data_IF_166208214216
#
_entry.id   IF_166208214216
#
_cell.length_a   1.000
_cell.length_b   1.000
_cell.length_c   1.000
_cell.angle_alpha   90.00
_cell.angle_beta   90.00
_cell.angle_gamma   90.00
#
_symmetry.space_group_name_H-M   'P 1'
#
loop_
_entity.id
_entity.type
_entity.pdbx_description
1 polymer ?
#
# COMPACT_ATOMS: atom_id res chain seq x y z
N UNK A 1 8.40 -7.24 43.34
CA UNK A 1 8.66 -6.51 42.65
C UNK A 1 8.26 -6.83 41.36
N UNK A 2 7.01 -6.36 40.82
CA UNK A 2 6.21 -6.66 39.41
C UNK A 2 7.04 -5.91 38.40
N UNK A 3 7.36 -7.19 37.00
CA UNK A 3 7.79 -6.32 36.18
C UNK A 3 7.08 -5.79 35.47
N UNK A 4 7.32 -4.49 35.29
CA UNK A 4 6.53 -3.72 34.54
C UNK A 4 6.77 -3.95 32.74
N UNK A 5 6.89 -5.18 32.04
CA UNK A 5 6.72 -5.47 30.91
C UNK A 5 5.98 -4.45 30.10
N UNK A 6 5.78 -3.28 29.95
CA UNK A 6 4.37 -2.69 29.20
C UNK A 6 4.79 -0.93 28.61
N UNK A 7 5.99 -0.83 28.89
CA UNK A 7 5.99 1.12 28.70
C UNK A 7 6.37 1.67 27.38
N UNK A 8 7.50 1.17 26.77
CA UNK A 8 8.83 1.89 25.78
C UNK A 8 7.60 2.49 24.68
N UNK A 9 6.35 1.20 24.48
CA UNK A 9 5.72 1.75 22.72
C UNK A 9 4.50 2.73 23.33
N UNK A 10 3.84 2.44 24.06
CA UNK A 10 2.93 3.34 24.68
C UNK A 10 3.68 4.89 24.65
N UNK A 11 4.47 5.11 25.45
CA UNK A 11 5.14 6.27 25.45
C UNK A 11 5.67 7.03 24.32
N UNK A 12 6.12 6.02 23.39
CA UNK A 12 6.89 6.76 21.82
C UNK A 12 5.51 7.01 21.17
N UNK A 13 4.11 6.44 21.61
CA UNK A 13 2.94 6.71 20.49
C UNK A 13 2.34 7.90 20.81
N UNK A 14 1.97 8.14 22.20
CA UNK A 14 2.11 9.90 22.80
C UNK A 14 2.75 10.45 21.68
N UNK A 15 4.12 10.58 22.12
CA UNK A 15 5.25 11.82 21.29
C UNK A 15 5.07 11.86 20.10
N UNK A 16 4.80 10.75 19.62
CA UNK A 16 4.49 10.78 17.83
C UNK A 16 2.99 11.44 17.59
N UNK A 17 2.09 11.18 18.40
CA UNK A 17 0.81 12.25 18.42
C UNK A 17 0.98 13.88 18.52
N UNK A 18 1.79 13.80 19.68
CA UNK A 18 1.65 15.48 20.39
C UNK A 18 2.84 16.04 19.00
N UNK A 19 3.83 15.49 18.21
CA UNK A 19 4.48 16.05 17.43
C UNK A 19 3.55 16.99 16.42
N UNK A 20 2.64 16.08 16.04
CA UNK A 20 1.93 16.06 14.72
C UNK A 20 1.11 17.12 15.19
N UNK A 21 1.06 18.32 15.77
CA UNK A 21 0.39 19.72 16.50
C UNK A 21 1.28 20.52 17.25
N UNK A 22 2.54 19.99 17.56
CA UNK A 22 3.53 20.96 18.34
C UNK A 22 4.90 21.71 17.73
N UNK A 23 4.06 21.48 16.28
CA UNK A 23 5.50 22.23 15.39
C UNK A 23 6.71 21.48 15.15
N UNK A 24 7.30 20.29 16.13
CA UNK A 24 8.33 19.68 15.47
C UNK A 24 8.47 19.42 14.17
N UNK A 25 10.38 19.83 13.93
CA UNK A 25 10.25 19.27 12.61
C UNK A 25 10.71 17.96 12.12
N UNK A 26 10.70 17.12 11.19
CA UNK A 26 11.02 16.24 10.23
C UNK A 26 12.20 15.93 10.59
N UNK A 27 13.19 16.59 11.05
CA UNK A 27 14.66 16.40 11.50
C UNK A 27 14.67 16.03 13.03
N UNK A 28 14.00 16.06 14.07
CA UNK A 28 13.90 16.48 15.33
C UNK A 28 13.06 14.85 15.50
N UNK A 29 11.93 14.28 14.51
CA UNK A 29 11.24 12.99 14.71
C UNK A 29 12.66 12.50 14.22
N UNK A 30 13.26 12.58 13.00
CA UNK A 30 14.32 11.42 13.32
C UNK A 30 15.25 11.24 14.32
N UNK A 31 15.80 11.88 14.99
CA UNK A 31 16.25 12.09 16.15
C UNK A 31 16.36 12.09 16.90
N UNK A 32 14.78 11.65 17.43
CA UNK A 32 13.61 10.94 18.41
C UNK A 32 13.43 9.83 17.99
N UNK A 33 13.22 8.98 16.83
CA UNK A 33 13.21 7.74 16.59
C UNK A 33 14.24 6.49 16.18
N UNK A 34 15.52 7.51 15.89
CA UNK A 34 17.36 7.13 15.84
C UNK A 34 17.21 5.69 16.78
N UNK A 35 17.04 6.02 18.48
CA UNK A 35 17.21 4.80 19.10
C UNK A 35 16.71 3.84 19.51
N UNK A 36 15.50 4.44 18.88
CA UNK A 36 14.33 3.17 18.66
C UNK A 36 14.32 2.36 17.73
N UNK A 37 14.98 2.67 16.42
CA UNK A 37 15.10 1.88 14.94
C UNK A 37 15.87 1.11 14.83
N UNK A 38 17.70 1.32 15.78
CA UNK A 38 18.68 1.21 16.07
C UNK A 38 18.24 -0.07 17.30
N UNK A 39 17.32 -0.54 17.45
CA UNK A 39 17.54 -1.78 18.64
C UNK A 39 17.15 -2.94 17.77
N UNK A 40 17.95 -3.95 18.64
CA UNK A 40 17.57 -5.19 17.65
C UNK A 40 17.28 -6.24 18.55
N UNK A 41 15.73 -6.07 18.63
CA UNK A 41 14.64 -7.03 19.24
C UNK A 41 13.25 -7.04 18.27
N UNK A 42 12.93 -8.05 18.80
CA UNK A 42 11.41 -8.68 18.06
C UNK A 42 10.64 -7.47 18.75
N UNK A 43 10.15 -6.93 17.89
CA UNK A 43 9.15 -5.82 18.45
C UNK A 43 7.78 -6.98 18.42
N UNK A 44 6.63 -6.32 19.26
CA UNK A 44 5.49 -6.49 19.87
C UNK A 44 4.08 -6.64 18.08
N UNK A 45 3.10 -7.25 18.41
CA UNK A 45 2.35 -6.68 16.73
C UNK A 45 1.55 -5.90 17.20
N UNK A 46 1.56 -5.20 18.56
CA UNK A 46 0.94 -4.20 18.63
C UNK A 46 1.85 -2.91 18.02
N UNK A 47 2.97 -3.35 17.67
CA UNK A 47 3.91 -1.78 17.46
C UNK A 47 3.05 -1.29 16.28
N UNK A 48 2.46 -2.01 15.35
CA UNK A 48 2.70 -1.98 13.86
C UNK A 48 1.20 -0.23 14.06
N UNK A 49 0.29 -0.85 14.93
CA UNK A 49 -0.70 -0.03 15.35
C UNK A 49 -0.55 1.15 16.36
N UNK A 50 1.17 1.21 16.99
CA UNK A 50 0.86 1.87 18.02
C UNK A 50 2.44 2.90 17.83
N UNK A 51 2.84 2.33 17.09
CA UNK A 51 4.14 3.17 16.58
C UNK A 51 4.00 2.95 15.08
N UNK A 52 4.02 2.24 14.31
CA UNK A 52 4.06 2.21 12.24
C UNK A 52 2.70 3.42 12.08
N UNK A 53 1.98 3.48 12.61
CA UNK A 53 0.75 3.68 11.97
C UNK A 53 0.79 5.50 12.22
N UNK A 54 0.78 5.79 13.73
CA UNK A 54 1.01 7.29 13.69
C UNK A 54 2.49 7.78 12.90
N UNK A 55 3.54 7.21 12.90
CA UNK A 55 4.88 7.78 12.32
C UNK A 55 4.16 7.63 10.50
N UNK A 56 2.96 7.11 9.96
CA UNK A 56 2.93 6.81 8.83
C UNK A 56 2.33 8.72 8.18
N UNK A 57 0.86 8.69 9.60
CA UNK A 57 -0.01 9.73 9.44
C UNK A 57 1.45 10.72 9.47
N UNK A 58 2.36 11.16 10.49
CA UNK A 58 3.28 12.34 10.52
C UNK A 58 4.66 12.34 9.25
N UNK A 59 4.71 11.26 8.33
CA UNK A 59 5.41 11.12 7.46
C UNK A 59 4.42 12.03 6.47
N UNK A 60 3.20 11.92 5.89
CA UNK A 60 2.12 11.86 5.03
C UNK A 60 2.60 13.87 5.10
N UNK A 61 2.01 14.03 6.60
CA UNK A 61 2.54 15.90 7.46
C UNK A 61 3.37 16.59 6.73
N UNK A 62 4.86 15.72 6.53
CA UNK A 62 5.89 15.78 6.36
C UNK A 62 6.26 15.71 4.74
N UNK A 63 5.23 15.46 3.95
CA UNK A 63 4.90 14.80 1.89
C UNK A 63 6.52 14.04 2.22
N UNK A 64 6.35 13.15 2.72
CA UNK A 64 7.33 11.65 2.66
C UNK A 64 8.61 11.74 3.27
N UNK A 65 9.47 13.25 3.87
CA UNK A 65 10.59 13.10 4.11
C UNK A 65 10.77 11.89 5.60
N UNK A 66 10.25 11.30 5.95
CA UNK A 66 10.31 10.28 7.12
C UNK A 66 10.50 8.67 5.91
N UNK A 67 10.25 8.94 4.80
CA UNK A 67 10.09 7.57 4.18
C UNK A 67 11.18 6.41 4.54
N UNK A 68 12.40 7.05 5.05
CA UNK A 68 13.47 5.62 5.38
C UNK A 68 12.97 5.18 6.82
N UNK A 69 12.39 5.90 7.59
CA UNK A 69 12.49 5.48 9.07
C UNK A 69 10.81 4.36 8.53
N UNK A 70 9.73 5.22 8.05
CA UNK A 70 9.01 4.03 7.77
C UNK A 70 9.30 3.01 7.26
N UNK A 71 10.10 2.82 6.03
CA UNK A 71 10.37 1.55 5.43
C UNK A 71 11.71 0.83 6.34
N UNK A 72 12.05 1.37 6.95
CA UNK A 72 13.28 0.23 8.30
C UNK A 72 12.20 0.11 9.19
N UNK A 73 11.18 0.60 9.76
CA UNK A 73 10.43 -0.09 10.65
C UNK A 73 9.30 -1.09 10.10
N UNK A 74 8.73 -0.81 8.77
CA UNK A 74 8.47 -1.87 8.06
C UNK A 74 9.02 -3.15 8.14
N UNK A 75 10.09 -2.94 7.27
CA UNK A 75 11.51 -4.04 7.37
C UNK A 75 11.15 -4.99 8.23
N UNK A 76 11.63 -4.32 9.91
CA UNK A 76 11.61 -4.51 11.52
C UNK A 76 10.81 -5.42 11.63
N UNK A 77 9.56 -5.19 11.24
CA UNK A 77 8.07 -5.77 12.10
C UNK A 77 7.66 -6.86 10.94
N UNK A 78 8.91 -7.61 9.43
CA UNK A 78 7.86 -8.36 8.50
C UNK A 78 7.09 -7.58 7.90
N UNK A 79 6.33 -6.44 8.15
CA UNK A 79 4.94 -5.91 7.17
C UNK A 79 6.03 -5.35 5.94
N UNK A 80 5.35 -6.31 5.11
CA UNK A 80 5.57 -6.50 3.50
C UNK A 80 4.49 -5.41 3.11
N UNK A 81 4.64 -4.21 2.38
CA UNK A 81 4.10 -3.14 1.71
C UNK A 81 3.08 -3.64 1.70
N UNK A 82 1.38 -3.38 2.53
CA UNK A 82 0.52 -3.86 2.52
C UNK A 82 -0.39 -2.98 3.28
N UNK A 83 0.51 -1.83 4.50
CA UNK A 83 -0.35 -0.82 4.16
C UNK A 83 -0.03 0.57 3.55
N UNK A 84 -0.46 0.17 1.79
CA UNK A 84 -1.16 1.50 1.15
C UNK A 84 -2.12 2.48 1.84
N UNK A 85 -1.47 3.57 2.02
CA UNK A 85 -2.18 5.11 2.46
C UNK A 85 -3.64 4.70 1.81
N UNK A 86 -4.61 5.65 2.49
CA UNK A 86 -6.17 5.75 2.22
C UNK A 86 -5.95 6.36 0.43
N UNK A 87 -4.87 7.10 0.31
CA UNK A 87 -4.69 7.58 -1.44
C UNK A 87 -4.34 6.53 -2.53
N UNK A 88 -3.94 5.11 -1.66
CA UNK A 88 -3.27 4.12 -2.90
C UNK A 88 -4.67 3.52 -3.54
N UNK A 89 -5.61 2.97 -3.12
CA UNK A 89 -6.86 2.80 -3.47
C UNK A 89 -8.12 3.52 -4.02
N UNK A 90 -7.50 5.05 -4.30
CA UNK A 90 -8.36 6.12 -4.88
C UNK A 90 -9.03 5.86 -6.11
N UNK A 91 -8.93 4.56 -6.38
CA UNK A 91 -9.55 3.99 -8.20
C UNK A 91 -10.54 2.50 -7.40
N UNK A 92 -10.38 2.03 -6.10
CA UNK A 92 -11.05 1.46 -5.63
C UNK A 92 -12.64 1.25 -5.33
N UNK A 93 -13.92 0.85 -5.73
CA UNK A 93 -14.84 1.37 -5.64
C UNK A 93 -15.75 0.65 -3.87
N UNK A 94 -15.23 -0.27 -3.70
CA UNK A 94 -14.89 -0.86 -1.87
C UNK A 94 -13.66 -0.44 -1.04
N UNK A 95 -12.85 0.56 -0.33
CA UNK A 95 -11.90 0.40 -0.09
C UNK A 95 -11.58 -0.44 0.99
N UNK A 96 -12.57 -0.86 1.75
CA UNK A 96 -12.47 -2.22 2.69
C UNK A 96 -11.71 -3.53 1.87
N UNK A 97 -11.90 -3.74 0.32
CA UNK A 97 -11.14 -4.60 -0.05
C UNK A 97 -10.28 -4.44 -0.96
N UNK A 98 -9.49 -2.86 -0.71
CA UNK A 98 -8.45 -2.61 -2.08
C UNK A 98 -7.05 -3.95 -1.79
N UNK A 99 -6.73 -4.37 -0.83
CA UNK A 99 -5.45 -4.62 -0.56
C UNK A 99 -5.76 -6.42 -1.40
N UNK A 100 -7.24 -6.72 -1.14
CA UNK A 100 -7.72 -8.26 -1.43
C UNK A 100 -7.33 -8.09 -3.44
N UNK A 101 -7.68 -6.85 -4.06
CA UNK A 101 -7.90 -6.64 -5.03
C UNK A 101 -6.48 -6.08 -5.54
N UNK A 102 -5.78 -5.37 -4.87
CA UNK A 102 -4.14 -5.03 -5.71
C UNK A 102 -4.00 -6.02 -5.83
N UNK A 103 -3.39 -7.24 -4.66
CA UNK A 103 -2.85 -8.34 -4.30
C UNK A 103 -3.35 -9.22 -5.86
N UNK A 104 -4.54 -9.73 -5.58
CA UNK A 104 -5.11 -10.53 -7.07
C UNK A 104 -4.64 -9.91 -8.40
N UNK A 105 -4.66 -8.66 -8.81
CA UNK A 105 -4.63 -8.26 -9.48
C UNK A 105 -2.75 -8.49 -9.83
N UNK A 106 -1.61 -8.26 -8.95
CA UNK A 106 -0.30 -8.80 -8.49
C UNK A 106 0.01 -9.78 -9.35
N UNK A 107 -0.96 -11.12 -8.44
CA UNK A 107 -0.78 -12.40 -8.42
C UNK A 107 -0.98 -13.01 -9.68
N UNK A 108 -2.18 -12.14 -11.04
CA UNK A 108 -1.92 -12.80 -12.60
C UNK A 108 -1.07 -12.12 -13.55
N UNK A 109 -0.37 -11.09 -12.49
CA UNK A 109 0.53 -10.90 -13.65
C UNK A 109 2.02 -11.30 -13.65
N UNK A 110 2.10 -12.00 -12.38
CA UNK A 110 2.91 -12.78 -11.91
C UNK A 110 3.58 -13.68 -13.09
N UNK A 111 4.56 -13.67 -13.53
CA UNK A 111 5.56 -14.43 -14.68
C UNK A 111 5.09 -14.18 -15.79
N UNK A 112 4.47 -13.49 -15.75
CA UNK A 112 3.92 -12.79 -17.56
C UNK A 112 5.08 -11.47 -17.95
N UNK A 113 5.12 -11.88 -19.41
CA UNK A 113 5.93 -10.39 -19.66
C UNK A 113 5.48 -9.51 -20.81
N UNK A 114 4.18 -9.97 -21.34
CA UNK A 114 3.40 -9.45 -22.83
C UNK A 114 2.51 -8.61 -22.24
N UNK A 115 2.53 -7.15 -22.81
CA UNK A 115 1.66 -5.88 -22.17
C UNK A 115 0.22 -6.01 -22.88
N UNK A 116 -0.30 -7.13 -23.46
CA UNK A 116 -1.73 -7.25 -23.26
C UNK A 116 -1.92 -8.10 -22.07
N UNK A 117 -0.76 -9.12 -21.35
CA UNK A 117 -1.46 -10.01 -20.34
C UNK A 117 -0.78 -9.30 -19.38
N UNK A 118 -0.35 -8.44 -19.01
CA UNK A 118 -0.11 -7.55 -18.11
C UNK A 118 -1.14 -6.96 -17.72
N UNK A 119 -1.89 -5.75 -18.40
CA UNK A 119 -2.58 -5.24 -18.04
C UNK A 119 -4.57 -5.83 -18.42
N UNK A 120 -4.56 -7.11 -18.90
CA UNK A 120 -5.33 -8.18 -18.50
C UNK A 120 -6.51 -8.38 -16.71
N UNK A 121 -5.50 -8.54 -15.95
CA UNK A 121 -6.24 -8.33 -14.88
C UNK A 121 -6.66 -6.89 -14.16
N UNK A 122 -6.33 -5.93 -15.06
CA UNK A 122 -6.85 -4.32 -14.39
C UNK A 122 -8.02 -4.22 -14.83
N UNK A 123 -7.57 -4.69 -16.18
CA UNK A 123 -9.28 -4.65 -17.26
C UNK A 123 -10.47 -5.42 -16.42
N UNK A 124 -10.22 -7.30 -16.03
CA UNK A 124 -11.02 -7.06 -15.24
C UNK A 124 -11.56 -6.65 -13.97
N UNK A 125 -10.40 -5.81 -13.81
CA UNK A 125 -11.43 -5.72 -12.49
C UNK A 125 -12.29 -4.40 -12.64
N UNK A 126 -11.67 -3.56 -13.80
CA UNK A 126 -12.72 -2.52 -14.05
C UNK A 126 -13.96 -3.23 -14.16
N UNK A 127 -14.02 -4.50 -15.77
CA UNK A 127 -15.40 -4.91 -16.15
C UNK A 127 -16.18 -5.52 -14.68
N UNK A 128 -15.55 -5.92 -13.62
CA UNK A 128 -16.22 -6.54 -12.69
C UNK A 128 -16.72 -5.35 -11.94
N UNK A 129 -16.59 -4.34 -11.68
CA UNK A 129 -17.12 -3.45 -11.12
C UNK A 129 -16.07 -2.76 -9.56
N UNK A 130 -15.40 -3.39 -9.17
CA UNK A 130 -14.25 -3.99 -8.55
C UNK A 130 -13.64 -2.38 -8.24
N UNK A 131 -13.24 -1.93 -9.63
CA UNK A 131 -12.23 -0.87 -9.62
C UNK A 131 -12.84 0.33 -10.74
N UNK A 132 -12.82 1.69 -10.19
CA UNK A 132 -13.11 2.33 -11.17
C UNK A 132 -11.97 2.51 -12.52
N UNK A 133 -11.82 3.34 -13.82
CA UNK A 133 -10.39 3.38 -14.81
C UNK A 133 -9.65 3.50 -14.07
N UNK A 134 -8.47 3.37 -13.75
CA UNK A 134 -7.24 4.14 -13.10
C UNK A 134 -6.77 4.94 -14.18
N UNK A 135 -6.19 6.06 -13.53
CA UNK A 135 -4.70 7.02 -14.86
C UNK A 135 -3.35 5.63 -14.61
N UNK A 136 -2.71 5.80 -15.78
CA UNK A 136 -1.86 5.61 -15.85
C UNK A 136 -0.63 6.20 -14.55
N UNK A 137 -0.66 7.30 -14.17
CA UNK A 137 -0.17 7.73 -12.60
C UNK A 137 -0.57 7.02 -11.65
N UNK A 138 -1.97 7.01 -11.48
CA UNK A 138 -2.28 5.90 -10.24
C UNK A 138 -1.61 4.41 -10.44
N UNK A 139 -1.46 4.09 -11.66
CA UNK A 139 -1.45 2.50 -11.83
C UNK A 139 0.18 2.34 -11.16
N UNK A 140 0.79 3.44 -12.08
CA UNK A 140 2.30 3.03 -11.67
C UNK A 140 2.71 4.13 -9.83
N UNK A 141 2.05 4.95 -9.12
CA UNK A 141 1.58 5.18 -7.85
C UNK A 141 1.25 3.48 -7.08
N UNK A 142 0.50 2.40 -7.50
CA UNK A 142 -0.19 1.46 -6.69
C UNK A 142 1.46 0.58 -6.01
N UNK A 143 2.18 0.44 -7.03
CA UNK A 143 3.69 0.56 -6.70
C UNK A 143 3.64 -1.25 -6.75
N UNK A 144 2.84 -2.30 -6.79
CA UNK A 144 3.00 -3.51 -6.54
C UNK A 144 2.16 -3.83 -8.02
N UNK A 145 1.89 -3.20 -9.11
CA UNK A 145 1.37 -3.77 -10.35
C UNK A 145 2.86 -4.02 -11.18
N UNK A 146 3.08 -4.59 -12.48
CA UNK A 146 3.90 -5.08 -13.42
C UNK A 146 4.19 -3.64 -13.97
N UNK A 147 5.23 -4.04 -14.81
CA UNK A 147 5.37 -2.85 -15.16
C UNK A 147 4.95 -2.95 -16.89
N UNK A 148 4.47 -1.97 -16.94
CA UNK A 148 3.91 -1.45 -18.78
C UNK A 148 4.10 -0.36 -19.31
N UNK A 149 4.88 -0.18 -20.12
CA UNK A 149 4.36 1.57 -21.09
C UNK A 149 3.05 2.02 -21.06
N UNK A 150 3.03 3.45 -20.75
CA UNK A 150 1.91 4.27 -21.00
C UNK A 150 0.87 3.91 -22.03
N UNK A 151 1.56 4.02 -23.21
CA UNK A 151 0.81 3.57 -24.73
C UNK A 151 0.15 2.27 -24.25
N UNK A 152 0.80 1.28 -23.76
CA UNK A 152 0.13 -0.03 -23.83
C UNK A 152 -0.92 -0.70 -23.09
N UNK A 153 -1.07 0.62 -21.60
CA UNK A 153 -1.57 0.10 -20.78
C UNK A 153 -3.06 0.90 -21.02
N UNK A 154 -2.76 2.58 -21.79
CA UNK A 154 -4.35 2.93 -21.85
C UNK A 154 -4.83 2.29 -23.29
N UNK A 155 -3.84 1.56 -24.07
CA UNK A 155 -4.59 0.92 -24.65
C UNK A 155 -5.56 -0.21 -24.34
N UNK A 156 -4.49 -1.34 -23.27
CA UNK A 156 -5.58 -2.24 -23.17
C UNK A 156 -6.54 -2.73 -21.99
N UNK A 157 -6.47 -1.25 -21.47
CA UNK A 157 -7.22 -0.52 -20.70
C UNK A 157 -8.73 -0.44 -21.17
N UNK A 158 -8.42 0.35 -22.07
CA UNK A 158 -9.19 1.07 -22.75
C UNK A 158 -10.84 0.91 -22.92
N UNK A 159 -11.81 1.05 -22.32
CA UNK A 159 -13.59 0.03 -22.19
C UNK A 159 -13.95 0.45 -23.79
N UNK A 160 -13.90 1.39 -24.06
CA UNK A 160 -13.98 1.78 -26.24
C UNK A 160 -13.27 0.30 -26.97
N UNK A 161 -12.10 -0.18 -26.19
CA UNK A 161 -11.79 -1.52 -27.39
C UNK A 161 -11.72 -2.54 -26.20
N UNK A 162 -12.13 -3.67 -27.10
CA UNK A 162 -12.27 -4.92 -26.76
C UNK A 162 -11.27 -5.94 -27.42
N UNK A 163 -9.80 -5.90 -26.83
CA UNK A 163 -8.77 -6.86 -26.48
C UNK A 163 -8.97 -7.85 -26.16
N UNK A 164 -9.80 -8.40 -24.99
CA UNK A 164 -10.13 -9.06 -24.64
C UNK A 164 -11.47 -10.20 -24.82
N UNK A 165 -10.99 -11.55 -25.25
CA UNK A 165 -12.56 -12.35 -25.85
C UNK A 165 -12.36 -13.75 -25.30
N UNK A 166 -11.43 -14.03 -24.67
CA UNK A 166 -10.54 -14.94 -24.07
C UNK A 166 -11.75 -15.68 -22.62
N UNK A 167 -11.48 -16.98 -22.62
CA UNK A 167 -12.17 -17.67 -21.13
C UNK A 167 -11.36 -17.23 -20.18
N UNK A 168 -9.88 -17.21 -19.90
CA UNK A 168 -8.77 -16.25 -19.08
C UNK A 168 -9.15 -15.43 -18.79
N UNK A 169 -10.13 -14.47 -19.38
CA UNK A 169 -10.58 -12.99 -19.30
C UNK A 169 -11.43 -13.03 -18.45
N UNK A 170 -12.94 -13.59 -18.96
CA UNK A 170 -14.19 -14.18 -18.18
C UNK A 170 -13.88 -14.28 -16.83
N UNK A 171 -12.83 -15.78 -16.97
CA UNK A 171 -12.84 -16.20 -15.43
C UNK A 171 -12.16 -14.92 -14.50
N UNK A 172 -11.48 -14.21 -14.95
CA UNK A 172 -10.84 -13.08 -14.12
C UNK A 172 -11.88 -12.26 -13.36
N UNK A 173 -12.40 -11.71 -14.43
CA UNK A 173 -13.82 -10.98 -14.46
C UNK A 173 -14.92 -11.14 -13.22
N UNK A 174 -15.34 -13.30 -13.40
CA UNK A 174 -15.81 -13.66 -12.52
C UNK A 174 -15.57 -13.39 -10.90
N UNK A 175 -14.13 -14.37 -11.07
CA UNK A 175 -13.45 -14.16 -10.03
C UNK A 175 -12.50 -12.62 -9.46
N UNK A 176 -12.81 -11.36 -9.59
CA UNK A 176 -13.25 -9.97 -8.89
C UNK A 176 -14.87 -9.80 -8.63
N UNK A 177 -15.69 -10.36 -9.61
CA UNK A 177 -16.97 -9.87 -8.47
C UNK A 177 -17.28 -10.65 -7.52
N UNK A 178 -16.63 -12.03 -6.80
CA UNK A 178 -17.23 -12.17 -5.82
C UNK A 178 -16.04 -11.70 -4.81
N UNK A 179 -15.21 -10.74 -4.99
CA UNK A 179 -14.57 -10.06 -3.55
C UNK A 179 -15.98 -8.79 -3.15
N UNK A 180 -16.63 -8.31 -3.89
CA UNK A 180 -17.03 -7.22 -3.43
C UNK A 180 -18.57 -7.86 -2.44
#
# INVERSE_FOLDING_TARGET
>A
MEHKTGHPTNLLTCELENMKTDGTTASEVRDFLHPFLQQVCVYPDTTIEMVLNPLRDLNELYSGMLDKEVNLLKQKLGVTNNCLSASLFAFVMDGKNGNVIFSKIHDYQEGKSKPKDLAMPVRAAMDAGVIRRPTYGEYVAAGQFAKISKTSFENYVNPDKKPYTDAAYNEMVIDFSHIV
#
